data_IF_049749266978
#
_entry.id   IF_049749266978
#
_cell.length_a   1.000
_cell.length_b   1.000
_cell.length_c   1.000
_cell.angle_alpha   90.00
_cell.angle_beta   90.00
_cell.angle_gamma   90.00
#
_symmetry.space_group_name_H-M   'P 1'
#
loop_
_entity.id
_entity.type
_entity.pdbx_description
1 polymer ?
#
# COMPACT_ATOMS: atom_id res chain seq x y z
N UNK A 1 29.07 -26.08 0.48
CA UNK A 1 30.17 -25.24 1.18
C UNK A 1 29.41 -23.45 0.71
N UNK A 2 29.03 -23.29 -0.54
CA UNK A 2 28.51 -21.76 -0.70
C UNK A 2 27.57 -21.43 0.14
N UNK A 3 26.45 -22.58 -0.06
CA UNK A 3 25.03 -21.81 0.87
C UNK A 3 25.17 -21.67 2.33
N UNK A 4 26.34 -22.27 3.02
CA UNK A 4 26.30 -21.67 4.29
C UNK A 4 26.84 -20.91 4.69
N UNK A 5 27.77 -20.17 3.84
CA UNK A 5 28.62 -19.00 3.65
C UNK A 5 27.51 -17.85 3.54
N UNK A 6 26.63 -17.76 2.51
CA UNK A 6 25.69 -16.90 2.26
C UNK A 6 25.00 -16.81 3.61
N UNK A 7 23.88 -17.64 4.38
CA UNK A 7 23.35 -17.84 5.14
C UNK A 7 24.10 -17.36 6.71
N UNK A 8 25.38 -17.48 6.82
CA UNK A 8 26.28 -17.24 7.65
C UNK A 8 26.11 -15.25 7.47
N UNK A 9 26.53 -14.77 6.46
CA UNK A 9 26.82 -13.39 6.15
C UNK A 9 25.24 -12.78 6.14
N UNK A 10 24.36 -13.37 5.61
CA UNK A 10 22.92 -12.67 6.10
C UNK A 10 22.14 -12.50 7.75
N UNK A 11 22.66 -13.90 8.47
CA UNK A 11 22.66 -13.31 9.79
C UNK A 11 23.72 -12.23 10.49
N UNK A 12 24.82 -12.44 9.83
CA UNK A 12 25.57 -11.12 10.05
C UNK A 12 25.05 -9.54 9.63
N UNK A 13 24.42 -9.75 8.48
CA UNK A 13 24.07 -8.64 8.56
C UNK A 13 22.81 -7.87 9.15
N UNK A 14 21.66 -8.96 9.75
CA UNK A 14 20.85 -8.78 10.85
C UNK A 14 21.16 -8.14 11.88
N UNK A 15 22.48 -8.68 12.34
CA UNK A 15 22.94 -8.38 13.79
C UNK A 15 23.40 -7.00 13.37
N UNK A 16 23.97 -6.42 12.43
CA UNK A 16 24.36 -5.50 12.23
C UNK A 16 23.57 -4.49 12.11
N UNK A 17 22.35 -4.71 11.45
CA UNK A 17 20.97 -3.90 11.42
C UNK A 17 20.34 -3.61 12.83
N UNK A 18 20.75 -5.36 13.52
CA UNK A 18 20.14 -5.01 14.39
C UNK A 18 21.41 -3.58 15.49
N UNK A 19 22.22 -3.67 15.82
CA UNK A 19 23.29 -2.73 16.26
C UNK A 19 23.00 -1.65 16.12
N UNK A 20 22.48 -1.10 14.43
CA UNK A 20 22.33 0.49 14.47
C UNK A 20 23.17 0.50 12.69
N UNK A 21 24.04 -0.20 12.84
CA UNK A 21 25.38 -0.17 11.80
C UNK A 21 24.26 -0.73 10.33
N UNK A 22 23.40 0.03 10.20
CA UNK A 22 22.29 0.54 8.85
C UNK A 22 23.02 0.06 7.49
N UNK A 23 23.73 1.02 6.99
CA UNK A 23 24.49 1.27 6.01
C UNK A 23 25.42 -0.21 5.55
N UNK A 24 26.16 -0.48 6.55
CA UNK A 24 27.01 -1.53 6.37
C UNK A 24 26.07 -3.37 6.13
N UNK A 25 25.35 -2.99 7.10
CA UNK A 25 24.21 -4.24 7.13
C UNK A 25 23.49 -4.23 5.48
N UNK A 26 23.06 -3.18 4.88
CA UNK A 26 22.79 -3.05 3.83
C UNK A 26 23.70 -3.32 2.70
N UNK A 27 24.71 -3.44 2.59
CA UNK A 27 25.64 -3.68 1.48
C UNK A 27 25.65 -4.77 1.71
N UNK A 28 26.09 -5.88 2.96
CA UNK A 28 26.26 -7.13 3.05
C UNK A 28 24.87 -7.76 2.63
N UNK A 29 24.32 -7.57 2.58
CA UNK A 29 22.65 -7.90 2.35
C UNK A 29 22.51 -7.80 0.69
N UNK A 30 22.39 -6.85 0.55
CA UNK A 30 22.93 -6.38 -1.53
C UNK A 30 23.68 -7.43 -1.55
N UNK A 31 24.94 -7.61 -1.63
CA UNK A 31 25.93 -8.65 -2.10
C UNK A 31 25.75 -10.02 -1.96
N UNK A 32 24.93 -10.49 -0.67
CA UNK A 32 24.38 -12.34 -0.52
C UNK A 32 23.33 -11.96 -1.74
N UNK A 33 22.24 -11.11 -1.77
CA UNK A 33 21.07 -11.37 -2.24
C UNK A 33 21.44 -11.02 -3.99
N UNK A 34 22.41 -10.50 -4.58
CA UNK A 34 23.59 -10.65 -5.57
C UNK A 34 24.10 -11.97 -5.98
N UNK A 35 24.42 -12.63 -4.62
CA UNK A 35 25.06 -14.42 -5.12
C UNK A 35 24.14 -15.03 -4.94
N UNK A 36 22.85 -15.13 -4.15
CA UNK A 36 21.67 -16.02 -3.71
C UNK A 36 20.80 -16.24 -5.32
N UNK A 37 20.93 -18.04 -5.50
CA UNK A 37 20.25 -17.75 -6.60
C UNK A 37 19.44 -18.76 -6.70
N UNK A 38 19.27 -19.30 -5.10
CA UNK A 38 17.95 -20.14 -4.97
C UNK A 38 16.78 -19.00 -4.57
N UNK A 39 15.90 -20.32 -4.62
CA UNK A 39 14.68 -19.66 -4.49
C UNK A 39 13.55 -20.46 -3.83
N UNK A 40 13.34 -20.41 -2.49
CA UNK A 40 12.51 -18.81 -2.19
C UNK A 40 13.44 -17.63 -1.58
N UNK A 41 14.35 -18.63 -1.28
CA UNK A 41 15.79 -17.52 -0.08
C UNK A 41 15.96 -15.76 -0.75
N UNK A 42 16.11 -16.06 -2.48
CA UNK A 42 16.54 -14.94 -2.90
C UNK A 42 15.55 -13.99 -2.97
N UNK A 43 14.19 -14.39 -3.14
CA UNK A 43 13.00 -13.05 -2.72
C UNK A 43 12.52 -12.82 -1.43
N UNK A 44 12.80 -13.47 -0.28
CA UNK A 44 12.63 -12.73 0.94
C UNK A 44 13.81 -11.89 0.75
N UNK A 45 15.08 -12.11 0.87
CA UNK A 45 16.23 -11.52 0.76
C UNK A 45 16.13 -10.23 0.40
N UNK A 46 14.91 -10.02 -0.89
CA UNK A 46 15.04 -8.88 -1.83
C UNK A 46 13.53 -7.68 -1.05
N UNK A 47 12.78 -8.82 -0.67
CA UNK A 47 11.87 -8.19 0.34
C UNK A 47 12.57 -7.34 1.37
N UNK A 48 13.41 -8.41 2.35
CA UNK A 48 14.23 -7.46 3.52
C UNK A 48 14.93 -6.25 3.65
N UNK A 49 15.52 -6.74 1.83
CA UNK A 49 15.97 -5.37 1.35
C UNK A 49 15.27 -4.03 1.57
N UNK A 50 14.44 -4.40 1.13
CA UNK A 50 13.10 -3.36 0.64
C UNK A 50 12.69 -2.51 1.65
N UNK A 51 12.36 -3.70 2.79
CA UNK A 51 11.68 -2.87 4.46
C UNK A 51 12.96 -2.15 4.80
N UNK A 52 14.36 -2.40 4.91
CA UNK A 52 15.35 -2.05 5.64
C UNK A 52 15.48 -0.70 4.76
N UNK A 53 15.71 -0.20 3.42
CA UNK A 53 15.61 0.98 2.70
C UNK A 53 14.34 1.75 2.79
N UNK A 54 13.56 1.30 3.06
CA UNK A 54 12.15 1.85 3.54
C UNK A 54 12.43 2.82 4.98
N UNK A 55 13.18 1.46 5.89
CA UNK A 55 13.30 2.09 7.16
C UNK A 55 14.70 3.32 6.96
N UNK A 56 15.32 2.83 6.56
CA UNK A 56 16.31 4.15 6.49
C UNK A 56 16.08 5.28 5.67
N UNK A 57 14.72 5.44 4.89
CA UNK A 57 14.26 6.41 4.19
C UNK A 57 15.28 6.60 2.74
N UNK A 58 15.95 5.79 2.36
CA UNK A 58 17.17 5.85 1.53
C UNK A 58 16.18 6.10 -0.32
N UNK A 59 15.10 5.69 -0.44
CA UNK A 59 14.47 5.41 -1.96
C UNK A 59 12.82 6.12 -1.38
N UNK A 60 12.43 6.44 -2.71
CA UNK A 60 11.10 6.82 -2.79
C UNK A 60 10.07 5.49 -2.20
N UNK A 61 8.80 5.90 -1.89
CA UNK A 61 8.13 4.61 -1.81
C UNK A 61 7.93 3.60 -2.99
N UNK A 62 7.91 4.57 -3.90
CA UNK A 62 7.38 3.78 -5.35
C UNK A 62 8.60 3.32 -5.71
N UNK A 63 9.72 3.45 -5.91
CA UNK A 63 10.81 2.77 -6.06
C UNK A 63 11.24 1.56 -5.33
N UNK A 64 10.64 1.76 -3.83
CA UNK A 64 10.50 0.41 -3.17
C UNK A 64 9.53 -0.61 -3.39
N UNK A 65 8.32 -0.05 -3.91
CA UNK A 65 7.40 -1.42 -4.53
C UNK A 65 8.04 -1.66 -5.57
N UNK A 66 8.01 -1.21 -6.14
CA UNK A 66 8.36 -1.67 -8.15
C UNK A 66 9.93 -2.35 -7.98
N UNK A 67 11.11 -2.02 -7.35
CA UNK A 67 12.53 -2.61 -7.40
C UNK A 67 12.50 -3.78 -6.15
N UNK A 68 11.50 -3.78 -5.34
CA UNK A 68 12.02 -5.11 -4.13
C UNK A 68 10.86 -5.59 -3.62
N UNK A 69 9.23 -4.89 -3.73
CA UNK A 69 8.14 -5.80 -3.03
C UNK A 69 7.56 -6.17 -4.90
N UNK A 70 7.55 -5.75 -5.52
CA UNK A 70 6.86 -6.21 -6.78
C UNK A 70 7.48 -7.04 -7.47
N UNK A 71 8.92 -7.18 -7.64
CA UNK A 71 9.76 -8.04 -7.74
C UNK A 71 10.36 -9.27 -7.65
N UNK A 72 10.33 -9.36 -5.95
CA UNK A 72 10.27 -10.60 -5.09
C UNK A 72 9.17 -11.41 -5.39
N UNK A 73 7.92 -10.91 -5.09
CA UNK A 73 6.90 -11.76 -5.81
C UNK A 73 6.49 -12.32 -7.10
N UNK A 74 7.11 -11.24 -8.64
CA UNK A 74 7.57 -12.05 -9.99
C UNK A 74 8.46 -12.93 -9.75
N UNK A 75 9.41 -12.69 -9.04
CA UNK A 75 10.79 -13.68 -9.32
C UNK A 75 9.91 -14.71 -8.51
N UNK A 76 8.81 -15.49 -7.60
CA UNK A 76 8.55 -16.42 -6.92
C UNK A 76 7.18 -17.23 -8.23
N UNK A 77 7.48 -18.28 -7.86
CA UNK A 77 6.38 -19.12 -8.77
C UNK A 77 5.50 -19.69 -7.36
N UNK A 78 4.39 -19.14 -7.74
CA UNK A 78 2.71 -19.37 -6.52
C UNK A 78 2.78 -20.58 -5.95
N UNK A 79 2.65 -21.22 -7.02
CA UNK A 79 2.64 -22.83 -6.90
C UNK A 79 3.58 -23.51 -5.67
N UNK A 80 4.69 -23.16 -5.98
CA UNK A 80 6.25 -23.86 -5.92
C UNK A 80 6.54 -23.36 -3.90
N UNK A 81 6.18 -22.30 -4.10
CA UNK A 81 7.01 -21.67 -2.73
C UNK A 81 5.65 -20.20 -1.75
N UNK A 82 4.40 -21.10 -1.59
CA UNK A 82 3.11 -20.53 -1.27
C UNK A 82 3.65 -19.74 0.37
N UNK A 83 4.77 -20.34 1.33
CA UNK A 83 4.51 -19.95 2.61
C UNK A 83 5.69 -18.75 2.35
N UNK A 84 6.74 -18.62 1.55
CA UNK A 84 7.49 -17.22 1.48
C UNK A 84 6.55 -16.26 0.36
N UNK A 85 5.62 -16.57 -0.57
CA UNK A 85 4.72 -15.98 -1.03
C UNK A 85 4.07 -14.79 0.03
N UNK A 86 3.18 -16.18 0.76
CA UNK A 86 2.50 -14.89 2.01
C UNK A 86 3.51 -14.22 3.10
N UNK A 87 4.52 -14.31 3.36
CA UNK A 87 5.82 -13.92 4.14
C UNK A 87 5.76 -12.63 3.64
N UNK A 88 6.39 -12.37 2.38
CA UNK A 88 6.69 -11.30 1.41
C UNK A 88 5.62 -10.33 1.02
N UNK A 89 4.39 -11.37 1.06
CA UNK A 89 2.91 -10.20 0.75
C UNK A 89 2.60 -9.44 2.32
N UNK A 90 3.08 -10.17 3.51
CA UNK A 90 3.15 -9.54 4.82
C UNK A 90 3.71 -8.52 4.68
N UNK A 91 4.54 -8.48 4.26
CA UNK A 91 5.93 -7.68 4.59
C UNK A 91 5.24 -6.22 3.29
N UNK A 92 5.12 -6.43 2.52
CA UNK A 92 4.46 -5.62 1.49
C UNK A 92 3.04 -5.03 1.80
N UNK A 93 2.39 -6.01 2.34
CA UNK A 93 1.04 -5.25 2.72
C UNK A 93 1.03 -4.11 4.16
N UNK A 94 1.84 -4.49 4.89
CA UNK A 94 2.46 -3.79 5.98
C UNK A 94 2.85 -2.26 5.31
N UNK A 95 3.79 -2.69 4.35
CA UNK A 95 4.56 -1.26 4.19
C UNK A 95 3.46 -0.41 3.56
N UNK A 96 2.51 -0.84 2.31
CA UNK A 96 1.54 -0.28 1.88
C UNK A 96 0.75 0.09 2.70
N UNK A 97 0.00 -0.21 3.74
CA UNK A 97 -0.66 0.27 4.89
C UNK A 97 0.15 1.55 5.21
N UNK A 98 1.23 0.80 6.12
CA UNK A 98 1.86 2.41 6.16
C UNK A 98 2.08 3.62 5.55
N UNK A 99 2.03 3.43 4.33
CA UNK A 99 2.19 4.76 3.21
C UNK A 99 0.88 5.07 2.62
N UNK A 100 -0.15 4.41 3.01
CA UNK A 100 -1.50 4.91 3.06
C UNK A 100 -2.10 5.80 3.78
N UNK A 101 -1.42 5.40 5.46
CA UNK A 101 -1.76 6.78 6.49
C UNK A 101 -0.78 7.61 6.40
N UNK A 102 0.54 7.36 6.32
CA UNK A 102 1.43 8.10 5.75
C UNK A 102 0.72 9.57 4.86
N UNK A 103 0.17 9.08 4.20
CA UNK A 103 -0.44 10.10 2.79
C UNK A 103 -1.24 9.90 2.99
N UNK A 104 -2.76 10.07 3.97
CA UNK A 104 -3.93 10.26 5.04
C UNK A 104 -3.63 11.09 5.71
N UNK A 105 -2.89 11.26 6.30
CA UNK A 105 -1.76 11.97 7.88
C UNK A 105 -1.47 13.30 7.54
N UNK A 106 -0.74 13.58 6.14
CA UNK A 106 0.13 14.43 5.35
C UNK A 106 -0.77 15.76 5.57
N UNK A 107 -0.14 16.58 6.50
CA UNK A 107 -0.68 18.10 6.68
C UNK A 107 -0.55 18.90 4.85
N UNK A 108 0.15 18.63 4.55
CA UNK A 108 0.72 18.88 2.72
C UNK A 108 -0.42 18.42 2.27
N UNK A 109 -0.94 17.49 1.89
CA UNK A 109 -2.41 17.15 1.87
C UNK A 109 -3.58 17.63 1.65
N UNK A 110 -3.66 17.68 3.57
CA UNK A 110 -4.93 18.26 3.58
C UNK A 110 -4.50 19.81 3.45
N UNK A 111 -3.66 20.57 3.30
CA UNK A 111 -3.73 21.97 3.02
C UNK A 111 -3.82 22.22 1.52
N UNK A 112 -3.30 21.09 0.12
CA UNK A 112 -3.63 21.12 -0.79
C UNK A 112 -4.93 21.18 -1.13
N UNK A 113 -5.64 19.56 -0.71
CA UNK A 113 -6.79 19.80 -0.67
C UNK A 113 -8.06 21.01 -0.39
N UNK A 114 -7.37 21.87 0.64
CA UNK A 114 -7.82 23.30 1.21
C UNK A 114 -7.67 24.12 0.39
N UNK A 115 -6.65 24.31 -0.13
CA UNK A 115 -6.42 25.44 -1.01
C UNK A 115 -6.95 25.58 -2.62
N UNK A 116 -7.17 24.52 -3.17
CA UNK A 116 -8.05 23.34 -4.12
C UNK A 116 -9.16 23.85 -4.52
N UNK A 117 -10.07 23.76 -3.21
CA UNK A 117 -11.28 24.14 -2.85
C UNK A 117 -11.78 25.42 -2.55
N UNK A 118 -10.72 26.19 -2.37
CA UNK A 118 -10.18 27.89 -1.72
C UNK A 118 -10.41 28.66 -3.26
N UNK A 119 -9.39 28.17 -4.06
CA UNK A 119 -9.24 28.24 -5.35
C UNK A 119 -10.82 28.67 -6.16
N UNK A 120 -11.02 26.95 -5.85
CA UNK A 120 -11.99 26.74 -6.99
C UNK A 120 -13.49 27.67 -6.64
N UNK A 121 -13.43 27.94 -5.27
CA UNK A 121 -14.96 28.43 -4.84
C UNK A 121 -14.41 30.53 -4.99
N UNK A 122 -13.14 30.89 -5.46
CA UNK A 122 -12.47 31.76 -5.27
C UNK A 122 -12.91 32.07 -7.28
N UNK A 123 -12.91 31.50 -8.11
CA UNK A 123 -12.93 31.30 -9.78
C UNK A 123 -14.47 31.53 -9.86
N UNK A 124 -15.05 30.60 -8.99
CA UNK A 124 -16.50 30.71 -9.20
C UNK A 124 -17.21 31.69 -9.18
N UNK A 125 -16.80 32.32 -7.66
CA UNK A 125 -17.14 34.01 -7.26
C UNK A 125 -16.26 35.09 -8.22
N UNK A 126 -15.38 34.83 -8.48
CA UNK A 126 -14.88 36.17 -9.71
C UNK A 126 -15.30 36.33 -11.08
N UNK A 127 -15.73 34.69 -11.63
CA UNK A 127 -16.12 34.44 -12.99
C UNK A 127 -17.48 35.08 -12.98
N UNK A 128 -18.36 35.50 -12.28
CA UNK A 128 -19.02 36.38 -12.16
C UNK A 128 -19.31 38.24 -12.39
N UNK A 129 -18.31 38.33 -11.97
CA UNK A 129 -17.41 39.82 -11.88
C UNK A 129 -16.71 39.78 -13.29
N UNK A 130 -16.03 38.97 -13.51
CA UNK A 130 -15.06 39.14 -15.11
C UNK A 130 -15.93 39.09 -16.24
N UNK A 131 -17.33 39.16 -16.20
CA UNK A 131 -17.74 39.61 -17.28
C UNK A 131 -18.14 40.97 -17.55
N UNK A 132 -18.23 41.48 -16.72
CA UNK A 132 -18.09 42.80 -16.56
C UNK A 132 -16.97 43.99 -16.94
N UNK A 133 -15.35 43.06 -16.12
CA UNK A 133 -14.22 43.60 -16.16
C UNK A 133 -13.24 42.85 -16.96
N UNK A 134 -12.67 43.82 -17.86
CA UNK A 134 -11.24 43.32 -18.62
C UNK A 134 -10.03 42.83 -17.78
N UNK A 135 -9.78 43.33 -16.64
CA UNK A 135 -9.02 43.07 -15.47
C UNK A 135 -9.41 42.07 -14.60
N UNK A 136 -10.13 41.81 -14.74
CA UNK A 136 -10.57 40.75 -13.55
C UNK A 136 -10.45 39.73 -14.57
N UNK A 137 -10.83 39.67 -15.38
CA UNK A 137 -10.67 38.39 -17.01
C UNK A 137 -8.79 38.01 -16.70
N UNK A 138 -7.90 38.58 -16.54
CA UNK A 138 -6.66 38.26 -16.62
C UNK A 138 -6.21 37.74 -15.12
N UNK A 139 -6.91 37.75 -14.28
CA UNK A 139 -6.76 37.64 -13.05
C UNK A 139 -7.60 36.24 -12.83
N UNK A 140 -8.71 36.25 -13.17
CA UNK A 140 -9.28 34.68 -12.93
C UNK A 140 -8.50 33.91 -14.20
N UNK A 141 -8.40 33.90 -15.14
CA UNK A 141 -7.10 33.05 -16.03
C UNK A 141 -6.11 32.69 -15.07
N UNK A 142 -5.21 33.33 -14.81
CA UNK A 142 -4.59 33.16 -13.63
C UNK A 142 -4.67 32.69 -12.55
N UNK A 143 -6.10 32.41 -11.58
CA UNK A 143 -6.64 31.60 -10.75
C UNK A 143 -6.31 30.30 -11.30
N UNK A 144 -7.57 30.62 -12.86
CA UNK A 144 -7.58 28.69 -12.76
C UNK A 144 -6.76 27.68 -13.55
N UNK A 145 -5.45 28.85 -14.16
CA UNK A 145 -4.21 27.75 -14.51
C UNK A 145 -3.61 27.35 -12.95
N UNK A 146 -3.32 28.28 -11.79
CA UNK A 146 -3.03 27.59 -10.59
C UNK A 146 -3.91 26.55 -9.97
N UNK A 147 -4.78 26.44 -10.03
CA UNK A 147 -6.01 25.72 -9.83
C UNK A 147 -5.80 24.37 -10.54
N UNK A 148 -5.77 24.32 -11.71
CA UNK A 148 -5.58 23.32 -12.54
C UNK A 148 -4.02 22.61 -12.59
N UNK A 149 -2.89 23.17 -11.64
CA UNK A 149 -1.84 22.88 -11.23
C UNK A 149 -2.18 22.17 -10.35
N UNK A 150 -2.65 22.68 -8.90
CA UNK A 150 -2.81 22.07 -7.49
C UNK A 150 -3.89 20.81 -8.10
N UNK A 151 -4.76 20.90 -8.88
CA UNK A 151 -5.39 19.79 -8.80
C UNK A 151 -5.01 18.75 -9.84
N UNK A 152 -4.37 18.56 -10.34
CA UNK A 152 -3.45 17.72 -11.46
C UNK A 152 -2.57 16.95 -10.22
N UNK A 153 -2.12 18.06 -9.53
CA UNK A 153 -1.01 17.27 -8.07
C UNK A 153 -1.86 16.67 -6.95
N UNK A 154 -3.02 17.37 -6.65
CA UNK A 154 -3.85 16.64 -5.97
C UNK A 154 -4.85 15.17 -6.59
N UNK A 155 -4.41 15.02 -7.48
CA UNK A 155 -5.62 13.79 -8.32
C UNK A 155 -4.30 12.82 -8.41
N UNK A 156 -2.84 13.08 -9.12
CA UNK A 156 -2.14 12.43 -8.76
C UNK A 156 -1.87 11.60 -7.10
N UNK A 157 -2.25 12.57 -6.04
CA UNK A 157 -1.40 11.83 -5.00
C UNK A 157 -2.92 11.34 -4.91
N UNK A 158 -3.73 11.66 -5.01
CA UNK A 158 -5.48 10.85 -4.20
C UNK A 158 -4.80 9.11 -4.92
N UNK A 159 -4.58 9.05 -6.85
CA UNK A 159 -4.57 7.95 -7.07
C UNK A 159 -3.71 7.10 -6.77
N UNK A 160 -2.56 7.62 -5.86
CA UNK A 160 -1.28 6.96 -5.36
C UNK A 160 -1.83 6.43 -4.06
N UNK A 161 -2.56 7.19 -3.10
CA UNK A 161 -3.24 6.90 -2.15
C UNK A 161 -4.07 5.80 -2.11
N UNK A 162 -5.21 5.44 -3.13
CA UNK A 162 -5.69 4.32 -3.52
C UNK A 162 -5.23 3.26 -3.97
N UNK A 163 -4.31 3.56 -4.96
CA UNK A 163 -3.09 2.14 -4.65
C UNK A 163 -2.30 1.47 -3.93
N UNK A 164 -1.94 2.18 -3.19
CA UNK A 164 -1.29 1.81 -1.37
C UNK A 164 -2.73 1.18 -0.79
N UNK A 165 -4.10 1.51 -0.66
CA UNK A 165 -5.12 1.02 0.24
C UNK A 165 -5.52 -0.33 -0.39
N UNK A 166 -5.68 -0.42 -2.25
CA UNK A 166 -5.74 -1.39 -2.75
C UNK A 166 -4.64 -2.16 -2.83
N UNK A 167 -3.52 -1.94 -2.93
CA UNK A 167 -2.44 -2.53 -2.76
C UNK A 167 -2.39 -3.41 -1.32
N UNK A 168 -2.30 -2.72 -0.60
CA UNK A 168 -2.31 -2.96 0.92
C UNK A 168 -3.61 -4.40 1.26
N UNK A 169 -4.30 -4.43 1.54
CA UNK A 169 -5.81 -4.84 1.07
C UNK A 169 -5.37 -5.95 0.03
N UNK A 170 -5.01 -6.51 -0.59
CA UNK A 170 -4.92 -7.26 -1.82
C UNK A 170 -3.88 -8.27 -1.22
N UNK A 171 -2.70 -7.42 -0.79
CA UNK A 171 -1.38 -8.33 -0.30
C UNK A 171 -1.64 -8.85 1.54
N UNK A 172 -2.59 -8.38 2.35
CA UNK A 172 -3.33 -8.63 3.51
C UNK A 172 -3.50 -10.38 3.29
N UNK A 173 -4.62 -9.94 2.14
CA UNK A 173 -5.60 -11.46 1.67
C UNK A 173 -4.66 -12.73 1.45
N UNK A 174 -3.62 -12.30 0.44
CA UNK A 174 -2.61 -12.89 -0.42
C UNK A 174 -1.64 -13.73 1.03
N UNK A 175 -1.67 -12.99 1.77
CA UNK A 175 -0.36 -13.76 3.09
C UNK A 175 -1.49 -14.49 3.73
N UNK A 176 -2.71 -14.25 4.09
CA UNK A 176 -4.03 -14.80 5.27
C UNK A 176 -3.99 -15.94 4.20
N UNK A 177 -3.81 -16.36 2.39
CA UNK A 177 -3.70 -17.56 2.09
C UNK A 177 -3.14 -18.57 2.11
N UNK A 178 -1.77 -17.99 2.17
CA UNK A 178 -0.23 -18.81 2.68
C UNK A 178 0.30 -19.00 3.70
N UNK A 179 0.42 -18.15 4.88
CA UNK A 179 1.08 -17.72 5.56
C UNK A 179 0.17 -17.41 6.66
N UNK A 180 0.37 -18.66 7.95
CA UNK A 180 -0.51 -18.85 9.30
C UNK A 180 0.01 -18.04 10.61
N UNK A 181 1.86 -17.76 10.22
CA UNK A 181 2.65 -16.58 11.22
C UNK A 181 2.10 -15.20 11.91
N UNK A 182 1.26 -15.30 10.80
CA UNK A 182 0.29 -13.82 10.39
C UNK A 182 -0.82 -13.69 10.96
N UNK A 183 -1.39 -14.46 11.45
CA UNK A 183 -3.22 -14.44 11.05
C UNK A 183 -3.98 -13.51 12.11
N UNK A 184 -3.23 -12.80 12.79
CA UNK A 184 -3.96 -11.26 13.57
C UNK A 184 -3.98 -10.83 12.71
N UNK A 185 -3.19 -10.64 11.44
CA UNK A 185 -3.54 -9.66 9.85
C UNK A 185 -4.74 -9.64 9.92
N UNK A 186 -5.87 -10.51 10.10
CA UNK A 186 -6.81 -10.35 9.56
C UNK A 186 -8.02 -9.14 10.40
N UNK A 187 -8.09 -9.05 11.69
CA UNK A 187 -8.23 -7.47 12.26
C UNK A 187 -7.39 -6.52 11.53
N UNK A 188 -6.40 -6.50 11.00
CA UNK A 188 -5.90 -5.44 10.71
C UNK A 188 -6.87 -5.15 8.90
N UNK A 189 -7.23 -6.12 8.82
CA UNK A 189 -7.35 -6.41 7.32
C UNK A 189 -9.40 -5.71 7.20
N UNK A 190 -9.55 -6.82 8.09
CA UNK A 190 -11.15 -6.16 8.20
C UNK A 190 -11.27 -4.67 8.63
N UNK A 191 -10.47 -4.32 9.77
CA UNK A 191 -10.58 -2.90 10.19
C UNK A 191 -10.58 -1.90 8.87
N UNK A 192 -9.64 -2.14 8.47
CA UNK A 192 -9.22 -1.20 7.08
C UNK A 192 -10.14 -1.24 5.82
N UNK A 193 -10.81 -2.80 5.35
CA UNK A 193 -11.91 -2.37 5.00
C UNK A 193 -12.86 -2.23 5.28
N UNK A 194 -13.51 -2.41 6.43
CA UNK A 194 -14.48 -1.29 6.71
C UNK A 194 -14.85 -0.19 6.79
N UNK A 195 -13.46 0.57 7.21
CA UNK A 195 -13.19 1.71 6.85
C UNK A 195 -13.91 2.28 5.38
N UNK A 196 -13.14 1.65 4.37
CA UNK A 196 -13.50 1.79 2.72
C UNK A 196 -14.34 0.82 2.29
N UNK A 197 -15.67 0.28 3.32
CA UNK A 197 -16.95 -0.52 2.48
C UNK A 197 -17.42 0.22 1.35
N UNK A 198 -17.82 1.60 1.65
CA UNK A 198 -18.60 2.72 0.79
C UNK A 198 -17.83 2.68 -0.82
N UNK A 199 -16.33 2.54 -1.09
CA UNK A 199 -16.07 2.13 -2.28
C UNK A 199 -16.79 0.65 -2.92
N UNK A 200 -17.15 0.92 -3.88
CA UNK A 200 -17.53 -0.03 -4.43
C UNK A 200 -16.54 -0.61 -5.57
N UNK A 201 -15.81 -0.30 -6.16
CA UNK A 201 -14.65 -0.50 -7.14
C UNK A 201 -13.39 -0.97 -6.63
N UNK A 202 -12.96 -0.83 -4.96
CA UNK A 202 -11.90 -0.89 -4.22
C UNK A 202 -12.74 -2.52 -3.80
N UNK A 203 -13.76 -2.43 -3.63
CA UNK A 203 -14.68 -4.01 -2.73
C UNK A 203 -15.11 -5.01 -4.06
N UNK A 204 -14.66 -4.60 -5.13
CA UNK A 204 -15.10 -5.62 -6.01
C UNK A 204 -13.80 -5.93 -6.27
N UNK A 205 -12.27 -5.31 -6.24
CA UNK A 205 -11.45 -6.05 -6.67
C UNK A 205 -10.67 -7.02 -5.16
N UNK A 206 -11.14 -6.84 -4.22
CA UNK A 206 -10.95 -7.62 -3.56
C UNK A 206 -11.80 -8.48 -3.49
N UNK A 207 -13.19 -8.57 -3.41
CA UNK A 207 -13.93 -9.92 -3.84
C UNK A 207 -13.54 -11.10 -4.24
N UNK A 208 -12.53 -10.59 -5.69
CA UNK A 208 -12.23 -11.88 -6.17
C UNK A 208 -10.66 -12.48 -5.73
N UNK A 209 -10.25 -11.88 -4.23
CA UNK A 209 -8.94 -12.43 -3.60
C UNK A 209 -9.84 -13.17 -1.99
N UNK A 210 -10.94 -12.42 -1.59
CA UNK A 210 -11.51 -13.07 -0.38
C UNK A 210 -11.74 -15.00 -0.28
N UNK A 211 -11.98 -15.24 -1.68
CA UNK A 211 -12.45 -16.74 -1.61
C UNK A 211 -11.15 -17.17 -1.98
N UNK A 212 -10.23 -16.67 -2.27
CA UNK A 212 -9.10 -17.79 -1.55
C UNK A 212 -8.52 -17.94 -0.15
N UNK A 213 -8.99 -16.61 0.67
CA UNK A 213 -8.59 -17.18 1.86
C UNK A 213 -9.15 -18.11 2.66
N UNK A 214 -8.69 -19.00 3.43
CA UNK A 214 -9.28 -20.51 4.01
C UNK A 214 -10.24 -19.83 5.19
N UNK A 215 -11.86 -20.03 5.25
CA UNK A 215 -12.46 -19.68 6.11
C UNK A 215 -12.86 -19.48 7.56
N UNK A 216 -11.74 -20.21 7.53
CA UNK A 216 -11.30 -20.37 9.22
C UNK A 216 -10.54 -19.20 10.09
N UNK A 217 -10.09 -19.20 9.29
CA UNK A 217 -9.53 -17.31 9.75
C UNK A 217 -9.94 -16.07 9.35
N UNK A 218 -11.60 -16.65 9.40
CA UNK A 218 -12.35 -15.54 9.47
C UNK A 218 -13.11 -15.38 10.41
N UNK A 219 -12.93 -17.00 11.30
CA UNK A 219 -13.99 -17.14 12.91
C UNK A 219 -13.51 -15.88 13.91
N UNK A 220 -12.31 -15.15 14.26
CA UNK A 220 -11.96 -14.86 14.86
C UNK A 220 -12.92 -13.22 14.74
N UNK A 221 -12.84 -12.81 13.58
CA UNK A 221 -13.82 -11.53 12.81
C UNK A 221 -15.17 -11.39 12.88
N UNK A 222 -15.82 -12.54 12.69
CA UNK A 222 -16.90 -12.92 12.49
C UNK A 222 -17.85 -12.18 13.22
N UNK A 223 -17.87 -11.94 14.41
CA UNK A 223 -19.24 -11.22 15.02
C UNK A 223 -18.95 -9.64 14.62
N UNK A 224 -17.76 -9.14 14.19
CA UNK A 224 -17.47 -7.92 13.63
C UNK A 224 -18.18 -7.69 12.36
N UNK A 225 -18.66 -8.82 11.39
CA UNK A 225 -18.72 -8.69 10.24
C UNK A 225 -20.29 -8.54 10.20
N UNK A 226 -20.93 -10.09 10.85
CA UNK A 226 -22.13 -10.23 10.83
C UNK A 226 -22.80 -8.69 11.84
N UNK A 227 -22.40 -8.14 12.72
CA UNK A 227 -22.92 -7.14 13.21
C UNK A 227 -23.20 -5.92 12.03
N UNK A 228 -22.16 -6.00 11.11
CA UNK A 228 -22.54 -4.76 9.79
C UNK A 228 -23.23 -5.57 8.93
N UNK A 229 -23.85 -6.58 8.52
CA UNK A 229 -24.75 -6.99 7.84
C UNK A 229 -26.48 -7.01 8.09
N UNK A 230 -26.43 -5.51 7.24
CA UNK A 230 -28.17 -5.13 7.33
C UNK A 230 -28.95 -5.67 6.08
N UNK A 231 -30.05 -5.58 6.55
CA UNK A 231 -31.34 -6.47 5.56
C UNK A 231 -31.22 -5.81 3.83
N UNK A 232 -30.41 -4.71 3.78
CA UNK A 232 -31.10 -3.17 2.37
C UNK A 232 -29.48 -4.24 1.89
N UNK A 233 -30.01 -5.25 0.79
CA UNK A 233 -29.12 -5.80 -0.30
C UNK A 233 -28.86 -5.18 -1.64
N UNK A 234 -28.51 -3.75 -1.23
CA UNK A 234 -27.98 -3.32 -2.39
C UNK A 234 -26.56 -2.97 -2.86
N UNK A 235 -25.65 -2.95 -1.68
CA UNK A 235 -24.28 -2.40 -1.42
C UNK A 235 -23.25 -3.94 -1.69
N UNK A 236 -22.38 -3.39 -2.93
CA UNK A 236 -21.16 -4.18 -3.04
C UNK A 236 -20.48 -5.08 -2.45
N UNK A 237 -20.45 -4.34 -0.91
CA UNK A 237 -19.70 -5.06 0.68
C UNK A 237 -20.56 -6.04 0.95
N UNK A 238 -21.71 -6.37 0.61
CA UNK A 238 -22.84 -7.50 1.37
C UNK A 238 -22.73 -8.73 -0.11
N UNK A 239 -22.11 -8.59 -0.69
CA UNK A 239 -21.99 -9.84 -1.58
C UNK A 239 -21.09 -10.86 -1.45
N UNK A 240 -19.74 -10.67 -1.16
CA UNK A 240 -19.22 -11.56 -0.55
C UNK A 240 -19.23 -12.22 1.14
N UNK A 241 -20.13 -12.14 1.31
CA UNK A 241 -20.95 -12.45 2.64
C UNK A 241 -22.20 -13.17 2.37
N UNK A 242 -22.78 -12.88 0.94
CA UNK A 242 -24.09 -14.24 1.10
C UNK A 242 -23.64 -14.80 0.56
N UNK A 243 -23.56 -16.08 1.22
CA UNK A 243 -23.17 -17.43 0.47
C UNK A 243 -24.64 -17.92 -0.03
#
# INVERSE_FOLDING_TARGET
MGGTILHAREEFAQVLWAKGEKALALNIMKEVQALQKNLPESAVQLCQIGEWISLARLNSPMEIVDQYFEKAIKSLDSMKHPEALGEISYSYAKFADQQYHKMEDSEEMKKLRKSTKRLQAEIKGASKLAKVDGGAKRLVALKERLFEEDNNRLESLSKLQTRYLSSSLTMYLSSLSHYDKADEVIFRFVSLWLEHHYDDALTKGISAHLNSVPTHKFIPVANQLSARLSKESSSEFQKPWVI
#
